data_IF_968893870879
#
_entry.id   IF_968893870879
#
_cell.length_a   1.000
_cell.length_b   1.000
_cell.length_c   1.000
_cell.angle_alpha   90.00
_cell.angle_beta   90.00
_cell.angle_gamma   90.00
#
_symmetry.space_group_name_H-M   'P 1'
#
loop_
_entity.id
_entity.type
_entity.pdbx_description
1 polymer ?
#
# COMPACT_ATOMS: atom_id res chain seq x y z
N UNK A 1 -1.80 6.70 9.45
CA UNK A 1 -1.61 4.93 9.89
C UNK A 1 -1.83 5.15 8.86
N UNK A 2 -0.80 4.59 8.06
CA UNK A 2 -0.85 3.91 6.58
C UNK A 2 -1.17 2.24 7.32
N UNK A 3 -2.31 1.49 6.77
CA UNK A 3 -1.66 0.04 7.05
C UNK A 3 -1.34 -0.50 6.08
N UNK A 4 -0.28 -1.23 5.91
CA UNK A 4 0.72 -2.28 5.56
C UNK A 4 0.75 -3.38 6.03
N UNK A 5 0.50 -4.11 4.66
CA UNK A 5 0.37 -5.48 4.64
C UNK A 5 1.74 -5.99 4.75
N UNK A 6 2.08 -7.31 5.83
CA UNK A 6 3.46 -7.84 5.70
C UNK A 6 3.70 -9.05 4.98
N UNK A 7 4.28 -9.76 4.88
CA UNK A 7 4.53 -11.34 4.35
C UNK A 7 3.93 -12.07 6.07
N UNK A 8 3.42 -13.48 5.18
CA UNK A 8 3.17 -14.39 5.63
C UNK A 8 4.44 -14.59 6.82
N UNK A 9 5.22 -14.95 6.27
CA UNK A 9 6.80 -15.30 7.02
C UNK A 9 6.75 -14.30 7.77
N UNK A 10 6.91 -13.04 7.63
CA UNK A 10 7.45 -12.18 8.81
C UNK A 10 5.87 -12.08 9.83
N UNK A 11 4.50 -12.39 9.41
CA UNK A 11 3.92 -12.82 10.43
C UNK A 11 3.70 -13.53 11.36
N UNK A 12 4.19 -14.84 10.64
CA UNK A 12 5.10 -15.60 11.57
C UNK A 12 6.16 -15.72 12.41
N UNK A 13 6.61 -15.11 12.43
CA UNK A 13 8.32 -14.81 12.77
C UNK A 13 7.75 -13.96 14.08
N UNK A 14 7.24 -12.70 13.79
CA UNK A 14 6.83 -11.93 14.89
C UNK A 14 5.72 -12.57 15.51
N UNK A 15 4.87 -13.15 15.62
CA UNK A 15 4.04 -13.80 15.74
C UNK A 15 4.92 -14.83 16.72
N UNK A 16 5.71 -15.69 16.77
CA UNK A 16 6.64 -16.35 17.76
C UNK A 16 7.50 -16.21 17.95
N UNK A 17 8.26 -14.75 17.80
CA UNK A 17 9.19 -14.53 18.99
C UNK A 17 8.27 -13.73 20.20
N UNK A 18 7.38 -12.89 19.57
CA UNK A 18 6.37 -11.80 20.50
C UNK A 18 5.64 -12.28 21.36
N UNK A 19 5.09 -13.60 21.12
CA UNK A 19 4.44 -14.20 21.92
C UNK A 19 5.21 -15.45 22.81
N UNK A 20 6.29 -15.81 22.54
CA UNK A 20 7.25 -16.11 23.49
C UNK A 20 7.67 -15.47 24.70
N UNK A 21 7.95 -14.21 24.20
CA UNK A 21 8.96 -12.66 24.88
C UNK A 21 7.29 -13.23 26.15
N UNK A 22 6.33 -12.44 25.30
CA UNK A 22 5.17 -11.84 26.36
C UNK A 22 4.42 -12.61 27.00
N UNK A 23 4.01 -13.84 26.41
CA UNK A 23 3.11 -14.80 27.25
C UNK A 23 3.96 -15.86 27.31
N UNK A 24 5.16 -16.39 27.30
CA UNK A 24 5.72 -17.50 27.53
C UNK A 24 5.09 -18.85 26.78
N UNK A 25 4.59 -18.82 25.71
CA UNK A 25 3.90 -19.65 24.61
C UNK A 25 4.99 -19.61 23.45
N UNK A 26 5.57 -20.90 23.65
CA UNK A 26 6.65 -20.88 22.56
C UNK A 26 5.59 -21.65 21.13
N UNK A 27 5.58 -21.18 20.22
CA UNK A 27 5.48 -21.80 18.47
C UNK A 27 5.73 -22.23 18.38
N UNK A 28 5.58 -23.69 18.35
CA UNK A 28 6.70 -24.87 17.35
C UNK A 28 6.26 -24.51 15.90
N UNK A 29 5.93 -23.35 15.24
CA UNK A 29 6.23 -23.23 13.87
C UNK A 29 7.61 -22.71 13.18
N UNK A 30 7.92 -23.68 12.28
CA UNK A 30 8.44 -23.79 11.27
C UNK A 30 8.56 -22.87 10.18
N UNK A 31 9.47 -21.73 9.35
CA UNK A 31 8.97 -21.34 8.10
C UNK A 31 10.79 -20.95 7.75
N UNK A 32 10.47 -21.17 6.39
CA UNK A 32 11.62 -20.53 5.51
C UNK A 32 11.41 -20.09 4.04
N UNK A 33 12.06 -18.89 3.88
CA UNK A 33 11.49 -17.90 3.13
C UNK A 33 12.54 -18.08 1.79
N UNK A 34 12.12 -18.89 0.79
CA UNK A 34 12.91 -18.90 -0.57
C UNK A 34 12.71 -17.83 -1.62
N UNK A 35 13.94 -17.33 -1.76
CA UNK A 35 13.83 -16.10 -3.25
C UNK A 35 14.71 -17.36 -4.36
N UNK A 36 14.95 -15.84 -5.75
CA UNK A 36 15.04 -16.93 -7.30
C UNK A 36 17.03 -16.87 -6.62
N UNK A 37 17.50 -16.35 -5.41
CA UNK A 37 18.98 -16.18 -5.06
C UNK A 37 19.28 -17.48 -3.99
N UNK A 38 18.05 -18.01 -3.73
CA UNK A 38 18.13 -18.89 -2.49
C UNK A 38 19.27 -19.93 -2.64
N UNK A 39 20.35 -20.34 -1.96
CA UNK A 39 21.18 -21.62 -2.14
C UNK A 39 20.47 -22.63 -1.03
N UNK A 40 19.47 -23.85 -1.61
CA UNK A 40 19.38 -25.43 -0.75
C UNK A 40 19.93 -25.16 0.02
N UNK A 41 21.83 -25.34 -0.59
CA UNK A 41 22.58 -26.09 0.51
C UNK A 41 22.55 -25.38 1.61
N UNK A 42 22.97 -24.20 1.85
CA UNK A 42 23.00 -23.25 2.79
C UNK A 42 21.63 -23.13 3.64
N UNK A 43 20.43 -22.79 2.77
CA UNK A 43 19.54 -22.74 4.24
C UNK A 43 19.23 -24.48 4.52
N UNK A 44 19.18 -25.33 3.87
CA UNK A 44 19.73 -26.91 4.30
C UNK A 44 20.69 -27.02 5.69
N UNK A 45 21.52 -26.54 5.85
CA UNK A 45 22.63 -26.52 6.67
C UNK A 45 22.05 -25.72 7.72
N UNK A 46 21.18 -24.58 7.51
CA UNK A 46 20.96 -23.94 8.87
C UNK A 46 19.37 -24.20 9.35
N UNK A 47 18.86 -24.86 8.26
CA UNK A 47 17.45 -25.52 8.69
C UNK A 47 17.03 -26.81 8.50
N UNK A 48 18.00 -27.59 9.54
CA UNK A 48 18.25 -28.96 9.51
C UNK A 48 16.59 -29.72 9.61
N UNK A 49 15.66 -29.10 10.01
CA UNK A 49 14.60 -29.27 9.75
C UNK A 49 13.79 -30.10 8.14
N UNK A 50 14.30 -28.53 7.32
CA UNK A 50 13.95 -28.89 6.03
C UNK A 50 14.11 -30.55 5.70
N UNK A 51 14.90 -31.18 6.03
CA UNK A 51 15.68 -32.52 5.66
C UNK A 51 14.50 -33.36 6.01
N UNK A 52 14.78 -33.56 7.15
CA UNK A 52 13.46 -34.03 8.60
C UNK A 52 12.25 -34.69 8.48
N UNK A 53 11.94 -33.94 7.82
CA UNK A 53 10.06 -33.22 7.53
C UNK A 53 9.22 -32.91 6.45
N UNK A 54 8.17 -33.87 6.37
CA UNK A 54 7.49 -33.39 5.26
C UNK A 54 7.19 -31.98 5.07
N UNK A 55 7.09 -31.65 4.08
CA UNK A 55 6.85 -29.86 3.62
C UNK A 55 5.94 -29.27 2.68
N UNK A 56 5.57 -28.22 3.46
CA UNK A 56 4.51 -27.74 2.85
C UNK A 56 4.76 -26.12 1.54
N UNK A 57 4.83 -26.16 0.68
CA UNK A 57 5.82 -24.89 -0.44
C UNK A 57 4.08 -24.35 -1.01
N UNK A 58 4.31 -23.05 -0.58
CA UNK A 58 3.18 -21.91 -1.14
C UNK A 58 4.41 -20.43 -1.48
N UNK A 59 3.13 -20.16 -2.30
CA UNK A 59 4.08 -18.47 -2.40
C UNK A 59 3.55 -17.40 -1.39
N UNK A 60 4.64 -16.40 -1.03
CA UNK A 60 4.22 -15.52 0.19
C UNK A 60 4.48 -14.12 -0.83
N UNK A 61 3.29 -13.58 -1.66
CA UNK A 61 3.08 -12.38 -2.60
C UNK A 61 1.60 -11.82 -1.79
N UNK A 62 0.95 -11.54 -0.63
CA UNK A 62 0.40 -10.74 -0.44
C UNK A 62 -1.37 -11.43 -1.19
N UNK A 63 -1.36 -12.24 -1.95
CA UNK A 63 -2.46 -12.59 -2.12
C UNK A 63 -2.95 -13.68 -1.66
N UNK A 64 -4.47 -13.78 -1.64
CA UNK A 64 -5.14 -14.97 -0.91
C UNK A 64 -5.74 -16.32 -1.76
N UNK A 65 -6.72 -16.80 -1.43
CA UNK A 65 -6.98 -18.44 -2.04
C UNK A 65 -5.85 -18.75 -2.74
N UNK A 66 -5.08 -18.93 -2.28
CA UNK A 66 -4.16 -19.65 -2.91
C UNK A 66 -4.41 -21.18 -3.31
N UNK A 67 -4.95 -22.41 -2.18
CA UNK A 67 -5.13 -23.24 -2.61
C UNK A 67 -5.97 -23.65 -3.62
N UNK A 68 -6.64 -22.69 -3.86
CA UNK A 68 -8.56 -22.50 -4.95
C UNK A 68 -7.11 -21.97 -6.53
N UNK A 69 -6.50 -21.55 -6.37
CA UNK A 69 -5.18 -21.20 -7.58
C UNK A 69 -4.67 -22.36 -7.76
N UNK A 70 -4.69 -23.34 -6.98
CA UNK A 70 -3.71 -24.62 -7.60
C UNK A 70 -1.88 -24.29 -6.28
N UNK A 71 -1.84 -22.87 -6.03
CA UNK A 71 -0.70 -22.75 -5.58
C UNK A 71 -0.52 -22.82 -4.31
N UNK A 72 -1.10 -23.87 -3.80
CA UNK A 72 -0.61 -24.65 -2.68
C UNK A 72 -1.01 -26.36 -3.12
N UNK A 73 0.71 -26.64 -2.85
CA UNK A 73 0.27 -28.50 -2.96
C UNK A 73 0.10 -28.95 -2.10
N UNK A 74 -1.35 -29.35 -2.08
CA UNK A 74 -2.03 -30.34 -0.94
C UNK A 74 -2.64 -31.46 -1.65
N UNK A 75 -2.11 -32.45 -0.83
CA UNK A 75 -3.04 -33.89 -1.47
C UNK A 75 -4.29 -34.01 -0.85
N UNK A 76 -5.83 -33.55 -1.67
CA UNK A 76 -6.71 -34.16 -1.32
C UNK A 76 -7.31 -34.30 -2.32
N UNK A 77 -8.65 -35.22 -2.58
CA UNK A 77 -9.38 -35.61 -3.46
C UNK A 77 -10.64 -35.09 -3.98
N UNK A 78 -11.68 -35.09 -4.66
CA UNK A 78 -12.89 -34.82 -5.21
C UNK A 78 -13.47 -35.23 -4.07
N UNK A 79 -13.71 -36.36 -3.34
CA UNK A 79 -14.75 -36.87 -2.24
C UNK A 79 -14.34 -35.54 -1.36
N UNK A 80 -13.20 -35.83 -0.85
CA UNK A 80 -12.59 -35.25 0.74
C UNK A 80 -12.56 -33.55 0.43
N UNK A 81 -12.66 -32.78 -0.93
CA UNK A 81 -13.18 -31.23 -1.37
C UNK A 81 -14.38 -31.41 -0.83
N UNK A 82 -15.24 -31.69 -1.34
CA UNK A 82 -17.00 -32.18 -1.07
C UNK A 82 -16.98 -32.06 0.18
N UNK A 83 -16.50 -33.12 1.42
CA UNK A 83 -16.79 -33.17 2.67
C UNK A 83 -16.13 -31.85 3.52
N UNK A 84 -15.07 -31.10 3.27
CA UNK A 84 -14.67 -30.20 3.06
C UNK A 84 -15.44 -29.03 3.12
N UNK A 85 -16.10 -28.83 1.83
CA UNK A 85 -16.66 -27.72 1.85
C UNK A 85 -18.09 -27.93 2.18
N UNK A 86 -18.93 -29.35 2.61
CA UNK A 86 -20.21 -29.22 3.40
C UNK A 86 -20.15 -28.97 4.40
N UNK A 87 -18.72 -29.20 5.05
CA UNK A 87 -18.32 -28.92 6.96
C UNK A 87 -18.37 -27.63 7.31
N UNK A 88 -17.46 -26.32 6.36
CA UNK A 88 -17.64 -25.26 6.26
C UNK A 88 -18.21 -24.57 6.10
N UNK A 89 -19.19 -24.58 4.72
CA UNK A 89 -20.47 -23.83 4.25
C UNK A 89 -21.76 -23.68 5.54
N UNK A 90 -21.89 -22.39 5.92
CA UNK A 90 -22.93 -22.07 6.68
C UNK A 90 -22.41 -22.32 8.20
N UNK A 91 -21.22 -21.94 8.63
CA UNK A 91 -21.10 -22.41 9.70
C UNK A 91 -21.18 -20.71 10.36
N UNK A 92 -22.02 -20.44 11.43
CA UNK A 92 -22.16 -19.46 12.42
C UNK A 92 -20.13 -18.70 12.69
N UNK A 93 -20.01 -17.92 12.38
CA UNK A 93 -19.04 -17.72 12.49
C UNK A 93 -19.17 -16.53 14.21
N UNK A 94 -18.54 -17.58 15.25
CA UNK A 94 -18.45 -16.50 16.46
C UNK A 94 -17.69 -15.30 16.56
N UNK A 95 -18.11 -14.57 16.70
CA UNK A 95 -17.27 -12.70 17.08
C UNK A 95 -17.75 -12.20 18.46
N UNK A 96 -16.33 -11.87 18.80
CA UNK A 96 -16.52 -11.26 20.40
C UNK A 96 -16.34 -10.24 20.12
N UNK A 97 -16.52 -8.79 20.94
CA UNK A 97 -17.02 -7.56 21.15
C UNK A 97 -15.36 -7.02 22.07
N UNK A 98 -14.74 -6.76 21.47
CA UNK A 98 -13.61 -5.87 22.70
C UNK A 98 -13.57 -4.62 22.74
N UNK A 99 -13.99 -3.58 23.25
CA UNK A 99 -14.04 -2.54 23.58
C UNK A 99 -12.84 -1.56 23.65
N UNK A 100 -12.14 -0.53 22.95
CA UNK A 100 -10.98 -0.02 22.77
C UNK A 100 -10.21 -0.04 24.24
N UNK A 101 -9.08 -0.23 24.19
CA UNK A 101 -8.52 0.04 25.71
C UNK A 101 -8.62 -1.40 26.70
N UNK A 102 -9.45 -1.89 26.36
CA UNK A 102 -9.59 -3.54 27.24
C UNK A 102 -8.57 -3.94 27.02
N UNK A 103 -8.20 -4.76 27.82
CA UNK A 103 -7.26 -6.12 27.62
C UNK A 103 -8.57 -7.10 26.98
N UNK A 104 -7.64 -8.12 26.45
CA UNK A 104 -7.99 -9.70 26.23
C UNK A 104 -7.82 -10.34 27.53
N UNK A 105 -9.03 -10.92 28.32
CA UNK A 105 -9.19 -11.65 29.22
C UNK A 105 -9.98 -12.99 28.56
N UNK A 106 -9.53 -13.78 29.55
CA UNK A 106 -10.33 -15.65 29.52
C UNK A 106 -12.01 -15.28 29.76
N UNK A 107 -12.05 -14.29 30.41
CA UNK A 107 -13.74 -13.89 30.26
C UNK A 107 -14.47 -13.57 28.94
N UNK A 108 -13.60 -12.79 28.70
CA UNK A 108 -13.76 -11.81 27.05
C UNK A 108 -13.66 -12.72 26.11
N UNK A 109 -13.13 -13.75 26.26
CA UNK A 109 -12.61 -14.55 24.87
C UNK A 109 -13.72 -16.12 25.34
N UNK A 110 -13.92 -16.24 26.15
CA UNK A 110 -14.83 -17.14 26.67
C UNK A 110 -16.04 -17.59 25.68
N UNK A 111 -16.94 -16.73 25.15
CA UNK A 111 -17.59 -17.10 23.67
C UNK A 111 -17.18 -18.09 22.44
N UNK A 112 -15.79 -17.64 22.22
CA UNK A 112 -15.25 -17.99 21.39
C UNK A 112 -14.33 -19.54 21.40
N UNK A 113 -14.06 -19.88 22.92
CA UNK A 113 -13.78 -20.99 23.16
C UNK A 113 -14.73 -22.30 23.53
N UNK A 114 -16.02 -21.50 24.04
CA UNK A 114 -16.82 -22.40 24.82
C UNK A 114 -17.30 -23.80 23.61
N UNK A 115 -17.37 -23.89 22.63
CA UNK A 115 -17.85 -24.96 22.21
C UNK A 115 -16.22 -26.40 22.24
N UNK A 116 -15.45 -25.38 22.16
CA UNK A 116 -14.14 -26.59 22.75
C UNK A 116 -13.85 -27.31 23.41
N UNK A 117 -13.13 -28.46 23.58
CA UNK A 117 -13.06 -29.61 24.11
C UNK A 117 -12.43 -28.62 25.55
N UNK A 118 -12.58 -29.63 27.07
CA UNK A 118 -12.47 -28.88 27.97
C UNK A 118 -10.73 -28.87 28.81
N UNK A 119 -10.14 -29.82 27.46
CA UNK A 119 -8.42 -29.74 27.74
C UNK A 119 -7.86 -28.70 26.80
N UNK A 120 -8.51 -28.61 25.46
CA UNK A 120 -7.87 -27.73 25.12
C UNK A 120 -8.34 -25.49 25.43
N UNK A 121 -9.41 -26.03 25.40
CA UNK A 121 -10.40 -25.02 25.83
C UNK A 121 -9.08 -23.44 26.61
N UNK A 122 -8.68 -23.83 27.77
CA UNK A 122 -7.47 -23.43 28.41
C UNK A 122 -6.58 -22.88 27.57
N UNK A 123 -5.94 -23.63 27.19
CA UNK A 123 -4.37 -23.73 25.87
C UNK A 123 -5.19 -22.29 24.75
N UNK A 124 -5.90 -22.89 24.26
CA UNK A 124 -7.05 -21.60 23.27
C UNK A 124 -7.13 -20.33 23.90
N UNK A 125 -7.38 -19.86 25.04
CA UNK A 125 -7.69 -18.91 25.95
C UNK A 125 -6.56 -18.05 25.94
N UNK A 126 -5.34 -18.62 26.93
CA UNK A 126 -4.37 -18.02 26.49
C UNK A 126 -3.72 -17.55 25.42
N UNK A 127 -3.68 -18.64 24.78
CA UNK A 127 -2.93 -18.21 23.15
C UNK A 127 -3.72 -16.73 22.65
N UNK A 128 -5.71 -16.80 22.68
CA UNK A 128 -5.94 -16.08 22.39
C UNK A 128 -5.84 -14.46 22.87
N UNK A 129 -5.36 -14.60 24.61
CA UNK A 129 -4.56 -13.56 25.19
C UNK A 129 -3.66 -13.14 24.54
N UNK A 130 -2.75 -14.10 24.35
CA UNK A 130 -1.17 -13.59 24.34
C UNK A 130 -1.05 -12.85 22.46
N UNK A 131 -1.82 -13.85 21.75
CA UNK A 131 -1.82 -13.48 20.21
C UNK A 131 -2.36 -11.52 20.17
N UNK A 132 -3.06 -11.37 21.18
CA UNK A 132 -3.72 -9.88 21.44
C UNK A 132 -3.06 -9.12 21.75
N UNK A 133 -2.11 -9.47 23.36
CA UNK A 133 -1.16 -8.71 23.54
C UNK A 133 0.33 -8.50 22.78
N UNK A 134 0.29 -9.46 21.79
CA UNK A 134 1.15 -9.69 20.80
C UNK A 134 0.60 -8.15 19.92
N UNK A 135 -0.59 -8.16 19.25
CA UNK A 135 -1.23 -7.72 18.21
C UNK A 135 -1.52 -5.73 18.95
N UNK A 136 -1.37 -5.76 20.28
CA UNK A 136 -1.22 -4.43 20.54
C UNK A 136 0.51 -4.33 20.53
N UNK A 137 1.30 -4.45 21.43
CA UNK A 137 2.62 -4.54 21.68
C UNK A 137 3.37 -4.40 20.09
N UNK A 138 2.82 -4.89 18.77
CA UNK A 138 3.71 -4.42 17.72
C UNK A 138 2.70 -3.81 16.85
N UNK A 139 1.74 -3.33 17.56
CA UNK A 139 1.15 -2.37 16.40
C UNK A 139 0.27 -3.06 15.41
N UNK A 140 -0.23 -3.78 15.03
CA UNK A 140 -1.29 -4.45 13.67
C UNK A 140 -2.34 -3.81 13.78
N UNK A 141 -2.38 -3.69 13.17
CA UNK A 141 -3.91 -3.11 12.68
C UNK A 141 -4.61 -3.97 12.06
N UNK A 142 -4.56 -5.44 11.53
CA UNK A 142 -5.07 -6.62 11.49
C UNK A 142 -4.36 -8.06 11.27
N UNK A 143 -4.58 -8.95 11.71
CA UNK A 143 -4.17 -10.17 11.86
C UNK A 143 -5.22 -11.01 11.79
N UNK A 144 -4.70 -12.12 10.89
CA UNK A 144 -5.61 -13.50 10.58
C UNK A 144 -5.07 -14.41 10.25
N UNK A 145 -5.51 -15.83 11.03
CA UNK A 145 -5.02 -16.63 11.02
C UNK A 145 -6.23 -18.02 10.17
N UNK A 146 -6.01 -18.32 9.18
CA UNK A 146 -6.73 -19.11 8.12
C UNK A 146 -5.77 -19.68 7.54
N UNK A 147 -5.98 -20.66 7.35
CA UNK A 147 -6.43 -22.18 8.51
C UNK A 147 -5.57 -21.79 9.78
N UNK A 148 -6.12 -22.40 10.91
CA UNK A 148 -5.34 -22.57 12.15
C UNK A 148 -5.71 -23.97 12.89
N UNK A 149 -5.11 -24.68 13.07
CA UNK A 149 -5.27 -26.19 13.62
C UNK A 149 -4.45 -26.22 14.80
N UNK A 150 -4.87 -27.53 15.84
CA UNK A 150 -3.77 -28.58 16.45
C UNK A 150 -3.00 -29.07 16.15
N UNK A 151 -1.71 -28.95 16.72
CA UNK A 151 -0.44 -30.20 16.49
C UNK A 151 -0.33 -30.30 17.62
N UNK A 152 -0.75 -32.08 18.08
CA UNK A 152 -0.10 -32.30 19.79
C UNK A 152 -0.85 -31.61 20.86
N UNK A 153 -2.43 -30.89 20.66
CA UNK A 153 -2.69 -30.07 21.46
C UNK A 153 -2.37 -29.01 21.30
N UNK A 154 -1.38 -28.68 20.44
CA UNK A 154 -0.65 -26.89 20.54
C UNK A 154 -1.09 -26.16 19.80
N UNK A 155 -1.19 -24.79 19.74
CA UNK A 155 -1.69 -23.95 18.58
C UNK A 155 -0.96 -24.06 17.80
N UNK A 156 -1.56 -23.86 16.37
CA UNK A 156 -0.62 -24.21 14.93
C UNK A 156 -1.45 -23.16 14.09
N UNK A 157 -0.95 -21.86 13.45
CA UNK A 157 -0.84 -21.31 12.31
C UNK A 157 -0.84 -21.84 11.40
N UNK A 158 -1.52 -22.40 10.37
CA UNK A 158 -1.25 -23.04 9.33
C UNK A 158 -0.95 -21.96 7.58
N UNK A 159 -2.11 -20.74 8.11
CA UNK A 159 -1.97 -19.07 7.37
C UNK A 159 -1.71 -18.68 8.01
N UNK A 160 -1.37 -17.66 8.05
CA UNK A 160 -1.55 -16.31 8.23
C UNK A 160 -1.68 -14.77 7.12
N UNK A 161 -1.91 -14.29 7.56
CA UNK A 161 -2.17 -12.66 6.89
C UNK A 161 -2.11 -11.46 8.04
N UNK A 162 -1.21 -10.57 8.15
CA UNK A 162 -1.09 -9.81 8.95
C UNK A 162 -1.05 -8.49 7.97
N UNK A 163 -1.22 -7.08 9.07
CA UNK A 163 -1.24 -5.47 8.58
C UNK A 163 -0.69 -4.86 9.67
N UNK A 164 0.61 -3.88 9.70
CA UNK A 164 0.79 -3.31 10.52
C UNK A 164 0.59 -1.80 10.20
N UNK A 165 0.67 -1.01 10.92
CA UNK A 165 0.25 0.90 11.02
C UNK A 165 1.87 0.95 11.08
N UNK A 166 2.33 1.24 9.69
CA UNK A 166 3.94 1.48 9.26
C UNK A 166 4.45 2.97 9.95
N UNK A 167 3.29 3.99 10.09
CA UNK A 167 3.75 4.89 10.97
C UNK A 167 4.33 4.58 12.70
N UNK A 168 4.02 3.13 13.06
CA UNK A 168 4.56 3.17 14.57
C UNK A 168 6.12 2.07 14.52
N UNK A 169 6.06 2.48 12.89
CA UNK A 169 7.88 2.03 13.02
C UNK A 169 9.32 2.91 13.88
N UNK A 170 8.96 3.94 13.71
CA UNK A 170 10.21 4.72 14.83
C UNK A 170 10.07 4.27 16.10
N UNK A 171 8.83 3.82 16.66
CA UNK A 171 8.95 3.00 18.10
C UNK A 171 9.06 1.64 18.17
N UNK A 172 8.98 0.73 16.94
CA UNK A 172 9.36 -0.83 16.80
C UNK A 172 10.07 -1.68 16.35
N UNK A 173 11.26 -0.10 15.82
CA UNK A 173 12.10 -0.24 14.84
C UNK A 173 12.80 -1.96 15.82
N UNK A 174 13.13 -2.02 16.76
CA UNK A 174 13.54 -3.08 17.49
C UNK A 174 13.15 -4.35 17.55
N UNK A 175 11.76 -4.49 17.45
CA UNK A 175 10.44 -5.02 17.69
C UNK A 175 10.02 -5.49 15.91
N UNK A 176 10.44 -5.05 15.24
CA UNK A 176 9.83 -5.40 13.87
C UNK A 176 11.65 -6.13 13.18
N UNK A 177 12.42 -5.60 13.64
CA UNK A 177 13.65 -5.65 13.08
C UNK A 177 13.67 -5.48 11.39
N UNK A 178 13.84 -5.68 10.66
CA UNK A 178 14.28 -5.66 8.84
C UNK A 178 12.74 -5.98 8.10
N UNK A 179 11.58 -5.46 8.93
CA UNK A 179 10.35 -5.65 7.91
C UNK A 179 10.62 -4.83 6.64
N UNK A 180 9.74 -5.67 5.56
CA UNK A 180 10.01 -5.04 4.42
C UNK A 180 8.24 -4.93 4.41
N UNK A 181 7.55 -3.87 3.55
CA UNK A 181 6.41 -3.74 3.01
C UNK A 181 6.07 -4.14 1.55
N UNK A 182 5.85 -5.54 0.86
CA UNK A 182 5.99 -5.57 -0.09
C UNK A 182 4.82 -4.51 -0.84
N UNK A 183 4.93 -4.98 -2.11
CA UNK A 183 3.74 -3.88 -3.10
C UNK A 183 2.90 -4.95 -3.53
N UNK A 184 1.39 -4.83 -3.52
CA UNK A 184 0.63 -5.46 -4.36
C UNK A 184 0.66 -6.32 -5.18
N UNK A 185 0.04 -7.47 -5.58
CA UNK A 185 0.75 -8.23 -6.22
C UNK A 185 0.68 -8.05 -7.62
N UNK A 186 1.73 -8.10 -8.43
CA UNK A 186 1.78 -7.83 -9.86
C UNK A 186 2.02 -6.26 -10.05
N UNK A 187 2.60 -5.49 -9.28
CA UNK A 187 2.82 -3.79 -9.49
C UNK A 187 4.29 -4.21 -8.87
N UNK A 188 4.70 -3.68 -9.72
CA UNK A 188 6.20 -3.30 -9.51
C UNK A 188 6.18 -2.16 -9.88
N UNK A 189 6.96 -0.81 -8.70
CA UNK A 189 7.62 0.09 -8.81
C UNK A 189 8.86 0.24 -10.20
N UNK A 190 8.33 1.29 -10.98
CA UNK A 190 9.37 1.97 -12.09
C UNK A 190 10.50 2.56 -11.15
N UNK A 191 11.31 2.67 -11.46
CA UNK A 191 12.79 3.49 -11.08
C UNK A 191 12.23 4.89 -10.94
N UNK A 192 11.40 5.64 -11.23
CA UNK A 192 10.62 6.78 -10.92
C UNK A 192 9.84 6.93 -9.60
N UNK A 193 9.23 5.78 -9.29
CA UNK A 193 8.40 5.30 -8.12
C UNK A 193 9.15 5.07 -6.88
N UNK A 194 10.14 4.37 -7.29
CA UNK A 194 10.84 4.12 -5.83
C UNK A 194 11.71 5.38 -5.76
N UNK A 195 12.10 6.26 -6.54
CA UNK A 195 12.96 7.48 -6.17
C UNK A 195 11.92 8.36 -5.43
N UNK A 196 10.80 8.33 -5.72
CA UNK A 196 9.86 9.30 -5.27
C UNK A 196 9.64 8.69 -3.96
N UNK A 197 9.27 7.67 -3.83
CA UNK A 197 9.11 6.58 -2.32
C UNK A 197 10.32 6.84 -1.07
N UNK A 198 11.98 7.15 -1.82
CA UNK A 198 12.86 7.17 -1.29
C UNK A 198 12.98 8.75 -0.70
N UNK A 199 12.48 9.58 -1.38
CA UNK A 199 12.30 11.03 -0.93
C UNK A 199 10.96 11.01 0.47
N UNK A 200 10.22 10.75 0.14
CA UNK A 200 8.76 10.68 0.94
C UNK A 200 9.41 10.11 2.61
N UNK A 201 10.33 9.09 2.32
CA UNK A 201 10.91 8.32 3.63
C UNK A 201 11.84 9.94 4.27
N UNK A 202 12.41 10.56 3.15
CA UNK A 202 13.35 11.91 3.99
C UNK A 202 13.21 12.63 4.37
N UNK A 203 11.71 13.12 4.28
CA UNK A 203 10.79 14.63 4.68
C UNK A 203 9.62 14.33 4.87
N UNK A 204 9.55 15.34 6.13
CA UNK A 204 8.13 15.58 6.82
C UNK A 204 6.74 15.54 6.16
N UNK A 205 7.23 15.90 4.50
CA UNK A 205 6.10 16.71 3.73
C UNK A 205 5.59 14.87 3.26
N UNK A 206 4.36 15.14 2.68
CA UNK A 206 4.18 14.05 2.08
C UNK A 206 4.40 14.22 0.40
N UNK A 207 5.01 12.96 -0.08
CA UNK A 207 5.44 12.95 -1.32
C UNK A 207 4.97 11.43 -1.90
N UNK A 208 3.84 11.23 -3.06
CA UNK A 208 3.32 10.21 -3.37
C UNK A 208 3.21 10.25 -5.07
N UNK A 209 3.28 9.49 -5.44
CA UNK A 209 3.30 8.63 -6.68
C UNK A 209 3.50 7.63 -7.31
N UNK A 210 2.81 7.06 -8.29
CA UNK A 210 1.93 6.25 -8.75
C UNK A 210 1.64 5.97 -10.81
N UNK A 211 2.40 5.37 -11.19
CA UNK A 211 1.98 5.76 -12.79
C UNK A 211 0.35 4.88 -12.86
N UNK A 212 -0.41 5.11 -13.35
CA UNK A 212 -1.62 4.74 -13.95
C UNK A 212 -1.54 4.07 -15.63
N UNK A 213 -1.19 5.12 -16.25
CA UNK A 213 -1.34 5.01 -17.73
C UNK A 213 0.17 5.76 -18.09
N UNK A 214 1.42 4.90 -18.37
CA UNK A 214 2.64 6.07 -18.91
C UNK A 214 2.22 6.63 -20.48
N UNK A 215 0.96 6.23 -21.16
CA UNK A 215 0.57 6.54 -22.43
C UNK A 215 -0.31 7.63 -22.43
N UNK A 216 -0.67 8.40 -20.73
CA UNK A 216 -2.06 8.87 -21.08
C UNK A 216 -1.48 10.14 -21.55
N UNK A 217 -2.67 11.19 -21.79
CA UNK A 217 -2.50 12.26 -22.08
C UNK A 217 -2.85 13.47 -21.11
N UNK A 218 -3.20 13.47 -20.50
CA UNK A 218 -3.29 14.15 -19.06
C UNK A 218 -2.76 14.05 -17.73
N UNK A 219 -1.48 14.72 -16.87
CA UNK A 219 -1.21 14.42 -16.06
C UNK A 219 -1.31 15.37 -14.98
N UNK A 220 -1.34 15.38 -13.42
CA UNK A 220 -1.74 15.86 -12.45
C UNK A 220 -1.14 16.16 -11.17
N UNK A 221 -0.22 16.76 -11.48
CA UNK A 221 0.54 17.65 -10.29
C UNK A 221 0.01 18.47 -9.15
N UNK A 222 -0.43 17.35 -8.58
CA UNK A 222 -1.80 18.50 -7.75
C UNK A 222 -0.97 17.97 -6.06
N UNK A 223 -1.61 19.39 -5.27
CA UNK A 223 -0.42 19.53 -4.06
C UNK A 223 -1.90 19.06 -2.84
N UNK A 224 -1.79 17.75 -1.93
CA UNK A 224 -2.88 17.89 -1.05
C UNK A 224 -3.22 16.44 -1.55
N UNK A 225 -3.48 15.60 0.01
CA UNK A 225 -4.44 14.36 -0.82
C UNK A 225 -5.69 14.09 -1.23
N UNK A 226 -6.33 15.39 -0.17
CA UNK A 226 -7.61 15.21 -0.61
C UNK A 226 -7.97 15.75 -2.23
N UNK A 227 -7.61 16.76 -2.45
CA UNK A 227 -7.51 17.49 -3.80
C UNK A 227 -6.56 16.67 -4.81
N UNK A 228 -6.02 15.68 -5.19
CA UNK A 228 -5.44 14.58 -5.88
C UNK A 228 -6.29 13.76 -6.06
N UNK A 229 -7.30 13.73 -5.18
CA UNK A 229 -8.50 12.45 -5.54
C UNK A 229 -9.51 13.41 -6.02
N UNK A 230 -10.06 14.57 -5.77
CA UNK A 230 -11.02 15.19 -6.07
C UNK A 230 -11.05 15.52 -8.17
N UNK A 231 -9.15 15.61 -8.13
CA UNK A 231 -8.42 16.16 -9.88
C UNK A 231 -8.93 14.54 -10.37
N UNK A 232 -8.68 13.50 -9.98
CA UNK A 232 -8.50 12.00 -10.41
C UNK A 232 -10.12 11.73 -10.62
N UNK A 233 -11.11 11.84 -9.90
CA UNK A 233 -12.31 11.59 -9.77
C UNK A 233 -12.56 12.31 -11.16
N UNK A 234 -13.01 13.77 -10.79
CA UNK A 234 -13.47 14.68 -12.07
C UNK A 234 -12.77 14.61 -13.37
N UNK A 235 -11.62 14.02 -13.24
CA UNK A 235 -10.80 13.63 -14.59
C UNK A 235 -12.12 12.15 -14.91
N UNK A 236 -12.17 11.41 -14.27
CA UNK A 236 -13.06 9.81 -14.39
C UNK A 236 -14.56 10.58 -15.03
N UNK A 237 -14.87 11.51 -14.02
CA UNK A 237 -16.28 11.63 -14.40
C UNK A 237 -16.60 12.51 -15.65
N UNK A 238 -15.88 13.06 -15.90
CA UNK A 238 -15.53 13.69 -17.46
C UNK A 238 -15.31 12.56 -18.49
N UNK A 239 -14.95 11.47 -18.29
CA UNK A 239 -15.07 10.33 -19.35
C UNK A 239 -13.70 9.67 -19.42
N UNK A 240 -12.74 10.24 -18.89
CA UNK A 240 -11.36 10.46 -19.55
C UNK A 240 -10.54 9.39 -18.34
N UNK A 241 -10.99 8.61 -17.34
CA UNK A 241 -10.02 8.00 -16.52
C UNK A 241 -8.76 7.37 -17.25
N UNK A 242 -8.91 6.49 -18.68
CA UNK A 242 -8.17 5.74 -19.22
C UNK A 242 -6.77 6.61 -19.83
N UNK A 243 -7.29 8.24 -19.56
CA UNK A 243 -6.19 9.05 -20.36
C UNK A 243 -5.07 9.69 -19.54
N UNK A 244 -5.68 9.30 -17.90
CA UNK A 244 -4.82 9.99 -16.79
C UNK A 244 -3.61 9.20 -16.52
N UNK A 245 -2.29 10.08 -16.44
CA UNK A 245 -1.16 9.56 -16.44
C UNK A 245 -1.30 10.17 -15.23
N UNK A 246 -0.44 9.55 -13.94
CA UNK A 246 -0.29 10.24 -12.97
C UNK A 246 1.18 10.89 -12.71
N UNK A 247 1.83 11.69 -11.60
CA UNK A 247 2.66 12.39 -11.90
C UNK A 247 4.37 12.05 -12.03
N UNK A 248 5.09 12.04 -12.93
CA UNK A 248 6.56 12.70 -13.30
C UNK A 248 6.79 12.64 -14.65
N UNK A 249 7.17 14.32 -14.44
CA UNK A 249 7.22 15.01 -15.45
C UNK A 249 8.03 14.12 -16.66
N UNK A 250 9.20 13.32 -16.40
CA UNK A 250 10.13 12.65 -17.33
C UNK A 250 8.92 11.57 -17.56
N UNK A 251 8.09 11.16 -17.30
CA UNK A 251 7.08 10.21 -18.34
C UNK A 251 6.34 10.86 -18.72
N UNK A 252 5.72 11.97 -18.35
CA UNK A 252 4.81 12.89 -19.35
C UNK A 252 5.44 13.31 -20.27
N UNK A 253 6.49 13.15 -20.47
CA UNK A 253 7.46 13.84 -22.06
C UNK A 253 8.16 12.65 -22.36
N UNK A 254 8.27 11.89 -22.22
CA UNK A 254 9.65 10.21 -22.90
C UNK A 254 9.12 9.81 -24.05
N UNK A 255 7.94 10.32 -24.14
CA UNK A 255 7.38 9.50 -25.73
C UNK A 255 6.53 10.78 -26.34
N UNK A 256 7.04 11.64 -27.06
CA UNK A 256 6.27 12.26 -27.69
C UNK A 256 5.57 11.61 -29.15
N UNK A 257 3.77 11.40 -28.88
CA UNK A 257 3.16 11.01 -30.13
C UNK A 257 2.69 11.45 -30.95
N UNK A 258 3.29 13.16 -30.88
CA UNK A 258 2.14 14.27 -32.13
C UNK A 258 0.79 14.48 -31.25
N UNK A 259 0.77 13.67 -30.21
CA UNK A 259 -0.70 14.29 -29.43
C UNK A 259 -0.71 15.36 -28.65
N UNK A 260 -1.09 16.33 -28.42
CA UNK A 260 -1.03 17.24 -27.59
C UNK A 260 -1.58 16.65 -26.07
N UNK A 261 -0.79 17.01 -24.75
CA UNK A 261 -1.02 16.48 -23.62
C UNK A 261 -1.32 17.76 -22.73
N UNK A 262 -1.68 17.77 -21.61
CA UNK A 262 -2.22 18.53 -20.54
C UNK A 262 -1.38 17.96 -18.92
N UNK A 263 -0.66 19.28 -18.19
CA UNK A 263 -0.49 19.06 -17.07
C UNK A 263 -1.16 19.76 -16.17
N UNK A 264 -1.83 19.37 -15.59
CA UNK A 264 -3.14 20.02 -14.54
C UNK A 264 -2.06 20.28 -13.32
N UNK A 265 -1.43 21.83 -12.78
CA UNK A 265 -0.98 21.92 -11.57
C UNK A 265 -1.61 22.65 -10.60
N UNK A 266 -2.60 21.58 -9.43
CA UNK A 266 -3.45 21.85 -9.14
C UNK A 266 -3.29 21.61 -7.25
N UNK A 267 -4.44 21.86 -6.88
CA UNK A 267 -4.92 21.98 -5.82
C UNK A 267 -5.80 23.10 -4.75
N UNK A 268 -6.70 22.56 -3.60
CA UNK A 268 -7.33 23.59 -2.72
C UNK A 268 -6.37 24.50 -2.13
N UNK A 269 -7.03 25.67 -1.65
CA UNK A 269 -6.31 26.42 -1.04
C UNK A 269 -5.33 25.62 0.54
N UNK A 270 -4.11 26.19 0.48
CA UNK A 270 -3.88 25.70 1.44
C UNK A 270 -3.63 26.40 2.49
N UNK A 271 -3.60 26.16 3.56
CA UNK A 271 -3.46 26.50 5.03
C UNK A 271 -2.08 27.46 5.79
N UNK A 272 -0.93 26.08 5.15
CA UNK A 272 0.24 26.74 5.60
C UNK A 272 1.61 26.29 5.12
N UNK A 273 1.22 25.98 3.36
CA UNK A 273 2.03 25.40 2.70
C UNK A 273 2.33 27.07 2.07
N UNK A 274 3.57 27.72 1.86
CA UNK A 274 3.99 28.60 1.16
C UNK A 274 4.08 28.51 -0.39
N UNK A 275 2.99 28.65 -1.42
CA UNK A 275 3.04 28.38 -2.86
C UNK A 275 4.16 28.94 -3.58
N UNK A 276 4.58 30.39 -3.02
CA UNK A 276 5.85 31.13 -4.18
C UNK A 276 6.91 30.32 -3.48
N UNK A 277 7.59 29.45 -2.58
CA UNK A 277 8.39 28.81 -2.70
C UNK A 277 8.35 27.63 -3.30
N UNK A 278 6.90 26.75 -3.25
CA UNK A 278 7.16 25.55 -3.85
C UNK A 278 6.84 25.55 -5.59
N UNK A 279 6.06 26.99 -5.98
CA UNK A 279 6.16 26.94 -7.56
C UNK A 279 8.34 27.20 -7.98
N UNK A 280 8.72 28.17 -7.00
CA UNK A 280 9.88 28.45 -7.52
C UNK A 280 10.79 26.92 -8.07
N UNK A 281 10.27 25.87 -7.05
CA UNK A 281 10.85 24.30 -7.54
C UNK A 281 10.27 23.96 -8.52
N UNK A 282 8.73 24.45 -8.71
CA UNK A 282 8.00 23.46 -10.25
C UNK A 282 9.13 24.67 -11.38
N UNK A 283 8.86 25.98 -11.14
CA UNK A 283 9.83 26.58 -12.21
C UNK A 283 10.93 25.76 -12.90
N UNK A 284 11.63 25.89 -11.75
CA UNK A 284 13.01 25.00 -12.25
C UNK A 284 13.09 24.24 -12.94
N UNK A 285 12.37 23.36 -12.21
CA UNK A 285 12.16 21.83 -13.10
C UNK A 285 11.73 22.41 -14.57
N UNK A 286 10.74 23.07 -14.98
CA UNK A 286 10.04 23.00 -16.14
C UNK A 286 11.59 24.11 -17.24
N UNK A 287 11.82 24.71 -16.29
CA UNK A 287 13.15 25.56 -17.45
C UNK A 287 13.72 24.39 -17.72
N UNK A 288 14.50 23.89 -16.57
CA UNK A 288 15.70 22.76 -17.03
C UNK A 288 15.10 21.54 -18.23
N UNK A 289 13.77 21.26 -18.25
CA UNK A 289 12.93 20.51 -19.35
C UNK A 289 12.33 21.03 -20.54
N UNK A 290 12.43 22.46 -20.85
CA UNK A 290 11.97 23.45 -21.88
C UNK A 290 11.87 22.64 -23.17
N UNK A 291 12.82 22.01 -23.70
CA UNK A 291 12.96 21.20 -25.32
C UNK A 291 12.26 19.91 -25.19
N UNK A 292 12.06 19.08 -23.86
CA UNK A 292 11.06 18.12 -23.67
C UNK A 292 9.61 18.22 -23.50
N UNK A 293 9.44 19.45 -22.21
CA UNK A 293 7.85 20.32 -22.77
C UNK A 293 7.50 20.73 -24.43
N UNK A 294 7.89 21.30 -25.35
CA UNK A 294 8.12 21.66 -26.30
C UNK A 294 7.85 20.33 -27.20
N UNK A 295 8.84 19.12 -27.23
CA UNK A 295 8.92 18.31 -28.23
C UNK A 295 7.61 17.50 -27.69
N UNK A 296 7.07 17.21 -26.34
CA UNK A 296 5.69 16.59 -26.05
C UNK A 296 4.35 17.52 -26.44
N UNK A 297 4.33 18.34 -26.51
CA UNK A 297 3.50 19.42 -27.19
C UNK A 297 2.74 19.51 -25.83
N UNK A 298 3.39 20.05 -23.98
CA UNK A 298 2.41 20.23 -23.26
C UNK A 298 1.90 21.80 -23.29
N UNK A 299 0.51 21.62 -22.67
CA UNK A 299 0.05 22.47 -22.05
C UNK A 299 -0.40 22.57 -20.57
N UNK A 300 0.36 23.86 -20.02
CA UNK A 300 -0.35 23.45 -18.42
C UNK A 300 -1.27 24.26 -17.69
N UNK A 301 -1.84 23.87 -17.24
CA UNK A 301 -3.02 24.56 -16.46
C UNK A 301 -2.61 24.45 -14.62
N UNK A 302 -2.74 26.16 -14.33
CA UNK A 302 -2.39 26.02 -13.07
C UNK A 302 -3.23 26.31 -12.41
N UNK A 303 -3.76 25.88 -11.49
CA UNK A 303 -4.82 26.66 -9.84
C UNK A 303 -4.51 25.92 -8.29
N UNK A 304 -4.27 27.58 -7.69
CA UNK A 304 -3.47 27.10 -6.63
C UNK A 304 -4.22 28.28 -5.77
N UNK A 305 -4.57 28.79 -4.39
CA UNK A 305 -4.72 29.52 -3.40
C UNK A 305 -3.77 29.11 -1.82
N UNK A 306 -3.85 30.20 -1.39
CA UNK A 306 -2.78 29.77 -0.13
C UNK A 306 -1.81 30.66 0.34
N UNK A 307 -0.71 30.36 1.33
CA UNK A 307 0.33 31.67 1.46
C UNK A 307 1.33 31.74 -0.04
N UNK A 308 1.14 33.70 -0.11
CA UNK A 308 1.93 33.86 -0.81
C UNK A 308 1.74 33.51 -2.57
N UNK A 309 0.47 33.18 -2.50
CA UNK A 309 0.23 32.61 -4.05
C UNK A 309 0.06 33.90 -5.11
N UNK A 310 -0.28 35.14 -4.68
CA UNK A 310 -0.14 35.88 -6.20
C UNK A 310 1.18 35.49 -6.63
N UNK A 311 2.63 35.81 -5.82
CA UNK A 311 3.58 35.37 -6.09
C UNK A 311 3.96 34.62 -7.14
N UNK A 312 3.43 33.34 -6.26
CA UNK A 312 3.74 32.19 -7.26
C UNK A 312 3.08 31.92 -8.70
N UNK A 313 1.87 32.57 -8.28
CA UNK A 313 1.22 32.36 -9.75
C UNK A 313 1.41 33.36 -10.88
N UNK A 314 1.74 34.71 -10.57
CA UNK A 314 2.56 35.61 -11.25
C UNK A 314 4.00 35.33 -12.00
N UNK A 315 4.91 34.49 -11.00
CA UNK A 315 6.03 33.80 -11.57
C UNK A 315 5.18 32.43 -12.49
N UNK A 316 4.68 31.86 -12.50
CA UNK A 316 3.82 30.97 -13.79
C UNK A 316 3.26 31.77 -14.85
N UNK A 317 3.22 32.25 -14.71
CA UNK A 317 2.47 33.60 -16.15
C UNK A 317 3.62 33.97 -16.68
N UNK A 318 4.76 34.53 -16.19
CA UNK A 318 5.92 34.58 -16.66
C UNK A 318 6.80 33.45 -17.30
N UNK A 319 6.87 32.54 -16.59
CA UNK A 319 7.73 31.53 -17.27
C UNK A 319 6.94 31.23 -18.49
N UNK A 320 5.42 30.95 -19.03
CA UNK A 320 4.56 30.53 -19.83
C UNK A 320 5.41 31.12 -21.02
N UNK A 321 5.84 32.74 -20.74
CA UNK A 321 6.05 33.37 -22.41
C UNK A 321 7.41 33.51 -22.12
N UNK A 322 8.27 33.17 -21.06
CA UNK A 322 9.52 32.62 -21.33
C UNK A 322 9.82 31.66 -21.95
N UNK A 323 9.71 30.30 -21.59
CA UNK A 323 9.29 29.17 -22.18
C UNK A 323 9.19 29.04 -23.75
N UNK A 324 7.62 29.41 -24.19
CA UNK A 324 6.87 29.55 -24.80
C UNK A 324 6.04 28.64 -25.19
N UNK A 325 5.59 27.69 -23.89
CA UNK A 325 4.88 27.20 -24.02
C UNK A 325 3.64 27.73 -22.96
N UNK A 326 2.16 26.63 -23.68
CA UNK A 326 1.43 27.36 -22.90
C UNK A 326 1.08 27.17 -21.47
N UNK A 327 0.61 27.75 -20.59
CA UNK A 327 0.67 28.39 -19.16
C UNK A 327 -0.80 28.79 -19.03
N UNK A 328 -2.14 28.42 -18.70
CA UNK A 328 -2.91 28.49 -17.73
C UNK A 328 -2.75 28.92 -16.69
N UNK A 329 -3.03 30.04 -16.09
CA UNK A 329 -3.17 30.23 -14.85
C UNK A 329 -4.17 31.05 -13.93
N UNK A 330 -4.48 30.30 -12.93
CA UNK A 330 -6.22 31.07 -12.42
C UNK A 330 -5.28 30.76 -10.33
N UNK A 331 -6.33 31.59 -9.46
CA UNK A 331 -6.55 31.51 -8.06
C UNK A 331 -7.54 31.13 -7.86
N UNK A 332 -8.07 31.57 -6.56
CA UNK A 332 -8.93 31.29 -6.24
C UNK A 332 -10.32 31.35 -6.21
N UNK A 333 -10.66 32.24 -7.54
CA UNK A 333 -11.38 32.98 -8.12
C UNK A 333 -12.30 31.95 -8.86
N UNK A 334 -11.37 30.74 -9.62
CA UNK A 334 -11.95 29.79 -10.14
C UNK A 334 -12.39 28.74 -9.31
N UNK A 335 -13.02 27.94 -9.64
CA UNK A 335 -13.09 26.30 -9.32
C UNK A 335 -12.27 25.59 -9.15
N UNK A 336 -11.76 24.97 -8.11
CA UNK A 336 -10.80 23.61 -7.55
C UNK A 336 -10.38 22.90 -9.18
N UNK A 337 -12.00 22.69 -9.91
CA UNK A 337 -11.43 21.28 -11.01
C UNK A 337 -11.83 21.81 -12.02
N UNK A 338 -12.17 23.49 -12.24
CA UNK A 338 -12.19 23.81 -13.91
C UNK A 338 -11.58 23.77 -14.53
N UNK A 339 -10.24 23.37 -14.01
CA UNK A 339 -8.74 23.34 -14.86
C UNK A 339 -8.82 21.76 -16.04
N UNK A 340 -9.52 20.84 -14.97
CA UNK A 340 -9.70 19.63 -15.65
C UNK A 340 -10.51 19.83 -16.78
N UNK A 341 -11.40 20.35 -16.85
CA UNK A 341 -12.12 20.35 -18.27
C UNK A 341 -11.55 20.92 -19.12
N UNK A 342 -10.92 22.36 -19.01
CA UNK A 342 -9.69 23.23 -19.95
C UNK A 342 -9.05 22.48 -20.50
N UNK A 343 -8.24 21.26 -19.45
CA UNK A 343 -7.20 20.77 -19.93
C UNK A 343 -7.92 19.57 -20.89
N UNK A 344 -8.77 19.14 -20.65
CA UNK A 344 -9.32 17.75 -21.75
C UNK A 344 -9.32 18.50 -22.91
N UNK A 345 -10.82 19.23 -22.59
CA UNK A 345 -11.27 20.23 -23.97
C UNK A 345 -9.88 20.21 -25.15
N UNK A 346 -9.05 20.99 -24.69
CA UNK A 346 -7.29 21.11 -25.17
C UNK A 346 -7.00 19.76 -25.37
N UNK A 347 -6.64 18.98 -25.23
CA UNK A 347 -5.98 17.42 -25.44
C UNK A 347 -6.98 16.99 -26.57
N UNK A 348 -8.70 17.03 -26.44
CA UNK A 348 -9.24 16.63 -26.85
C UNK A 348 -9.91 17.15 -28.35
N UNK A 349 -9.94 18.69 -28.09
CA UNK A 349 -9.90 19.24 -29.16
C UNK A 349 -8.93 18.99 -30.77
N UNK A 350 -8.45 18.20 -30.71
CA UNK A 350 -7.10 17.58 -31.80
C UNK A 350 -7.25 16.35 -31.76
N UNK A 351 -8.19 15.68 -31.55
CA UNK A 351 -8.53 13.90 -31.54
C UNK A 351 -9.85 13.64 -33.11
#
# INVERSE_FOLDING_TARGET
MARKKIREDDSKRLLKEHLKRLSGIDLQICSAQVTQVTDFTELTSKEHWLSSTKLVVKPDMLFGKRGKSGLVALNLDLAQVAEFVKEGLGVEVKTVFLPTEKPMTLEACAPLIATLPLEVRRKIGDFIVGVFTVFQDLDFSFLEMNPFTLVNGEPYPLGMRGELDDTASFKNFKKWSNIEFPLPFGSVLSPTESFIHSLDEKTSASLKFTVLNPKGCIWTMVAGGGASVIYADTVGDLGYASELGHVWYSCATADPDSRKRALLIGGGITNFTDVAATFNGIIQALKEKESKLKAARMHLYVLRGGPNYQTGLAKMRVLGEELGVPIEVYGHEATMTGICKQAIDCVMAAA
#
